data_IF_736762182661
#
_entry.id   IF_736762182661
#
_cell.length_a   1.000
_cell.length_b   1.000
_cell.length_c   1.000
_cell.angle_alpha   90.00
_cell.angle_beta   90.00
_cell.angle_gamma   90.00
#
_symmetry.space_group_name_H-M   'P 1'
#
loop_
_entity.id
_entity.type
_entity.pdbx_description
1 polymer ?
#
# COMPACT_ATOMS: atom_id res chain seq x y z
N UNK A 1 -6.62 12.90 -38.24
CA UNK A 1 -5.85 12.81 -37.55
C UNK A 1 -5.89 13.81 -36.11
N UNK A 2 -6.29 13.49 -35.27
CA UNK A 2 -5.99 14.25 -34.02
C UNK A 2 -5.78 13.90 -32.92
N UNK A 3 -4.84 14.76 -32.61
CA UNK A 3 -4.15 14.29 -31.26
C UNK A 3 -3.88 13.35 -30.05
N UNK A 4 -2.53 12.67 -30.34
CA UNK A 4 -1.91 11.58 -29.25
C UNK A 4 -1.23 12.50 -28.28
N UNK A 5 -0.61 13.42 -28.99
CA UNK A 5 0.99 13.73 -28.48
C UNK A 5 0.68 14.41 -26.93
N UNK A 6 -0.24 14.88 -26.49
CA UNK A 6 -0.93 15.77 -24.98
C UNK A 6 -0.89 14.56 -24.11
N UNK A 7 -1.97 13.26 -24.12
CA UNK A 7 -2.25 12.37 -23.06
C UNK A 7 -0.50 11.79 -23.00
N UNK A 8 -0.02 11.63 -23.68
CA UNK A 8 1.52 10.58 -23.41
C UNK A 8 2.45 11.71 -22.33
N UNK A 9 2.65 13.08 -22.97
CA UNK A 9 3.51 14.21 -22.26
C UNK A 9 2.95 14.63 -20.69
N UNK A 10 1.72 14.17 -20.66
CA UNK A 10 0.70 14.34 -18.98
C UNK A 10 1.19 13.04 -18.21
N UNK A 11 0.99 11.83 -18.65
CA UNK A 11 1.20 10.92 -18.41
C UNK A 11 2.92 10.91 -18.20
N UNK A 12 3.71 10.85 -18.57
CA UNK A 12 4.72 10.71 -18.39
C UNK A 12 5.56 11.92 -17.33
N UNK A 13 4.75 12.83 -17.23
CA UNK A 13 4.99 14.06 -15.98
C UNK A 13 4.27 13.26 -15.12
N UNK A 14 3.20 12.63 -14.50
CA UNK A 14 3.03 12.53 -13.46
C UNK A 14 3.71 11.28 -13.19
N UNK A 15 3.87 10.44 -14.10
CA UNK A 15 4.76 9.37 -13.89
C UNK A 15 6.62 9.41 -13.19
N UNK A 16 6.73 10.87 -13.58
CA UNK A 16 8.08 11.76 -13.31
C UNK A 16 8.12 11.63 -11.90
N UNK A 17 6.68 12.45 -11.65
CA UNK A 17 6.32 12.65 -10.44
C UNK A 17 6.17 11.53 -9.28
N UNK A 18 5.73 10.60 -9.47
CA UNK A 18 5.58 9.83 -8.95
C UNK A 18 6.91 9.07 -8.14
N UNK A 19 8.14 9.00 -9.54
CA UNK A 19 9.30 8.45 -9.50
C UNK A 19 9.91 9.16 -8.14
N UNK A 20 10.00 10.60 -8.61
CA UNK A 20 10.90 11.51 -7.66
C UNK A 20 10.66 11.71 -6.20
N UNK A 21 9.33 11.28 -6.38
CA UNK A 21 8.85 11.21 -4.55
C UNK A 21 9.29 10.44 -4.30
N UNK A 22 9.07 9.08 -4.69
CA UNK A 22 9.58 8.17 -4.33
C UNK A 22 10.90 7.81 -4.21
N UNK A 23 11.80 8.32 -4.80
CA UNK A 23 13.71 8.61 -5.06
C UNK A 23 13.74 9.36 -3.63
N UNK A 24 13.10 10.33 -3.55
CA UNK A 24 13.20 11.65 -1.89
C UNK A 24 13.01 10.86 -0.46
N UNK A 25 11.57 9.88 -0.86
CA UNK A 25 11.72 9.12 0.21
C UNK A 25 12.31 7.95 0.34
N UNK A 26 13.35 7.85 -0.22
CA UNK A 26 14.48 6.78 -0.17
C UNK A 26 14.72 5.63 -0.71
N UNK A 27 13.66 5.67 -1.95
CA UNK A 27 13.74 4.43 -2.33
C UNK A 27 15.02 4.46 -3.77
N UNK A 28 15.20 3.45 -4.10
CA UNK A 28 16.01 2.99 -5.22
C UNK A 28 14.48 2.90 -7.04
N UNK A 29 14.95 3.38 -7.04
CA UNK A 29 13.04 3.75 -8.39
C UNK A 29 14.02 3.48 -9.99
N UNK A 30 13.31 2.69 -10.53
CA UNK A 30 13.76 2.33 -12.04
C UNK A 30 12.17 2.69 -12.52
N UNK A 31 11.78 3.84 -13.61
CA UNK A 31 10.84 3.49 -14.53
C UNK A 31 11.21 2.63 -15.82
N UNK A 32 10.26 1.89 -15.57
CA UNK A 32 9.78 0.76 -17.62
C UNK A 32 10.30 1.60 -18.86
N UNK A 33 11.16 1.13 -19.57
CA UNK A 33 11.17 1.42 -20.88
C UNK A 33 9.98 1.13 -21.53
N UNK A 34 9.70 2.38 -21.81
CA UNK A 34 8.21 2.29 -22.37
C UNK A 34 7.20 1.36 -22.61
N UNK A 35 6.48 1.64 -21.53
CA UNK A 35 5.42 0.73 -20.79
C UNK A 35 4.10 0.30 -21.36
N UNK A 36 4.33 1.42 -22.51
CA UNK A 36 3.23 0.87 -23.93
C UNK A 36 4.09 0.70 -24.92
N UNK A 37 3.53 -0.69 -25.51
CA UNK A 37 3.61 -1.28 -27.19
C UNK A 37 5.34 -1.56 -27.35
N UNK A 38 5.78 -0.69 -27.17
CA UNK A 38 7.17 -1.52 -27.50
C UNK A 38 8.35 -2.63 -27.12
N UNK A 39 7.65 -3.02 -26.27
CA UNK A 39 8.40 -4.72 -25.77
C UNK A 39 6.85 -5.64 -25.99
N UNK A 40 7.12 -6.68 -25.72
CA UNK A 40 6.52 -7.99 -25.89
C UNK A 40 6.15 -8.22 -24.11
N UNK A 41 6.88 -7.56 -23.10
CA UNK A 41 7.45 -7.54 -21.88
C UNK A 41 6.36 -6.82 -21.36
N UNK A 42 5.40 -7.60 -20.32
CA UNK A 42 4.40 -7.22 -19.47
C UNK A 42 5.44 -6.34 -18.38
N UNK A 43 5.32 -5.23 -18.57
CA UNK A 43 6.00 -4.29 -17.38
C UNK A 43 5.49 -3.29 -16.34
N UNK A 44 5.54 -3.82 -15.39
CA UNK A 44 5.19 -2.37 -14.27
C UNK A 44 5.25 -0.61 -14.74
N UNK A 45 4.99 -0.18 -14.64
CA UNK A 45 5.44 1.17 -15.00
C UNK A 45 6.86 1.90 -14.35
N UNK A 46 6.61 1.61 -12.75
CA UNK A 46 7.63 1.93 -12.08
C UNK A 46 8.00 0.75 -10.93
N UNK A 47 9.20 0.06 -11.11
CA UNK A 47 9.42 -0.58 -9.84
C UNK A 47 10.64 0.12 -8.58
N UNK A 48 9.91 0.25 -7.29
CA UNK A 48 10.89 0.88 -6.33
C UNK A 48 11.24 0.15 -5.44
N UNK A 49 12.18 0.32 -4.48
CA UNK A 49 12.56 -0.70 -3.09
C UNK A 49 13.48 -0.30 -2.62
N UNK A 50 13.74 -0.33 -0.94
CA UNK A 50 14.73 0.02 0.05
C UNK A 50 15.56 -0.59 0.52
N UNK A 51 15.49 -2.04 0.06
CA UNK A 51 16.30 -2.95 0.21
C UNK A 51 15.70 -3.56 1.30
N UNK A 52 14.31 -3.82 1.95
CA UNK A 52 13.30 -4.38 2.79
C UNK A 52 12.48 -5.01 1.89
N UNK A 53 11.69 -3.94 1.09
CA UNK A 53 10.04 -3.82 1.02
C UNK A 53 10.54 -3.26 -0.96
N UNK A 54 10.00 -4.03 -1.86
CA UNK A 54 9.85 -3.81 -3.19
C UNK A 54 8.52 -3.74 -3.51
N UNK A 55 8.44 -2.96 -4.35
CA UNK A 55 6.82 -2.70 -5.40
C UNK A 55 7.32 -2.28 -6.80
N UNK A 56 6.22 -3.13 -7.50
CA UNK A 56 5.88 -2.75 -8.63
C UNK A 56 4.96 -2.10 -8.58
N UNK A 57 4.43 -1.13 -9.80
CA UNK A 57 3.85 0.09 -9.31
C UNK A 57 3.28 0.40 -11.04
N UNK A 58 2.17 -0.29 -11.09
CA UNK A 58 0.89 0.88 -12.01
C UNK A 58 0.56 1.57 -11.83
N UNK A 59 1.09 2.75 -12.79
CA UNK A 59 0.07 4.30 -12.43
C UNK A 59 -0.59 4.90 -13.69
N UNK A 60 -1.66 4.96 -12.69
CA UNK A 60 -2.74 6.08 -13.40
C UNK A 60 -2.72 7.40 -12.74
N UNK A 61 -3.29 8.05 -13.84
CA UNK A 61 -3.80 9.24 -13.64
C UNK A 61 -4.95 10.15 -14.62
N UNK A 62 -6.07 10.43 -13.70
CA UNK A 62 -7.23 11.00 -15.07
C UNK A 62 -7.58 12.54 -13.76
N UNK A 63 -8.37 13.26 -14.94
CA UNK A 63 -9.01 14.70 -14.51
C UNK A 63 -10.71 14.20 -14.33
N UNK A 64 -10.73 12.33 -14.78
CA UNK A 64 -12.27 12.60 -14.76
C UNK A 64 -12.30 11.38 -13.67
N UNK A 65 -13.24 10.88 -13.38
CA UNK A 65 -14.02 10.08 -12.17
C UNK A 65 -14.37 8.66 -13.03
N UNK A 66 -14.37 7.31 -13.14
CA UNK A 66 -13.82 6.86 -12.55
C UNK A 66 -12.51 6.51 -13.48
N UNK A 67 -11.20 6.43 -12.47
CA UNK A 67 -10.29 5.52 -13.47
C UNK A 67 -10.10 4.12 -13.34
N UNK A 68 -9.70 3.34 -14.50
CA UNK A 68 -10.05 2.06 -14.79
C UNK A 68 -8.69 1.30 -15.13
N UNK A 69 -8.86 0.19 -14.93
CA UNK A 69 -7.31 -0.58 -15.42
C UNK A 69 -8.15 -1.77 -16.01
N UNK A 70 -7.20 -2.29 -17.40
CA UNK A 70 -8.26 -3.81 -17.83
C UNK A 70 -7.17 -4.46 -17.09
N UNK A 71 -8.31 -5.86 -17.38
CA UNK A 71 -7.88 -7.21 -16.55
C UNK A 71 -6.27 -7.57 -16.80
N UNK A 72 -5.98 -7.33 -18.13
CA UNK A 72 -4.60 -8.11 -18.83
C UNK A 72 -3.74 -6.96 -17.90
N UNK A 73 -3.66 -5.44 -17.69
CA UNK A 73 -2.76 -4.39 -17.23
C UNK A 73 -2.70 -5.14 -15.81
N UNK A 74 -3.53 -6.17 -15.01
CA UNK A 74 -3.80 -6.07 -13.41
C UNK A 74 -3.10 -7.37 -13.46
N UNK A 75 -3.35 -8.37 -14.26
CA UNK A 75 -2.64 -9.91 -13.99
C UNK A 75 -1.04 -9.86 -14.39
N UNK A 76 -0.93 -8.70 -15.87
CA UNK A 76 0.29 -8.53 -16.09
C UNK A 76 1.50 -7.70 -14.70
N UNK A 77 0.55 -7.26 -14.36
CA UNK A 77 1.26 -6.47 -12.70
C UNK A 77 1.16 -7.59 -12.04
N UNK A 78 0.72 -8.46 -11.76
CA UNK A 78 0.55 -9.44 -10.30
C UNK A 78 1.58 -10.70 -10.47
N UNK A 79 2.02 -10.76 -12.08
CA UNK A 79 2.69 -11.35 -12.53
C UNK A 79 4.38 -11.24 -12.31
N UNK A 80 4.79 -10.17 -12.50
CA UNK A 80 5.44 -9.49 -12.88
C UNK A 80 6.29 -9.61 -11.11
N UNK A 81 5.24 -8.93 -10.12
CA UNK A 81 5.65 -8.83 -8.63
C UNK A 81 5.79 -10.01 -8.47
N UNK A 82 4.75 -11.18 -8.48
CA UNK A 82 5.26 -12.07 -7.94
C UNK A 82 6.92 -12.71 -8.26
N UNK A 83 6.86 -12.95 -9.42
CA UNK A 83 8.27 -13.55 -10.57
C UNK A 83 9.56 -12.68 -10.15
N UNK A 84 9.17 -11.28 -9.68
CA UNK A 84 10.57 -10.53 -9.08
C UNK A 84 10.70 -10.50 -7.58
N UNK A 85 9.57 -10.58 -6.53
CA UNK A 85 9.78 -10.77 -5.22
C UNK A 85 8.72 -9.35 -5.02
N UNK A 86 8.21 -8.56 -5.68
CA UNK A 86 7.98 -7.09 -5.46
C UNK A 86 6.24 -7.15 -4.79
N UNK A 87 5.76 -6.42 -4.46
CA UNK A 87 4.64 -5.91 -3.55
C UNK A 87 3.87 -5.35 -5.12
N UNK A 88 2.73 -6.28 -5.42
CA UNK A 88 2.27 -5.18 -6.47
C UNK A 88 1.05 -4.06 -5.94
N UNK A 89 1.93 -2.82 -6.62
CA UNK A 89 0.28 -1.56 -6.13
C UNK A 89 -0.07 -0.88 -7.68
N UNK A 90 -0.99 -0.73 -7.92
CA UNK A 90 -2.18 0.82 -8.40
C UNK A 90 -1.88 1.57 -7.85
N UNK A 91 -1.35 2.80 -8.23
CA UNK A 91 -0.95 4.05 -7.66
C UNK A 91 -1.91 5.17 -8.61
N UNK A 92 -2.72 5.34 -7.92
CA UNK A 92 -4.02 6.37 -8.61
C UNK A 92 -3.59 7.71 -8.29
N UNK A 93 -3.94 8.74 -9.13
CA UNK A 93 -3.63 10.18 -8.94
C UNK A 93 -4.98 10.53 -9.38
N UNK A 94 -5.91 11.49 -8.96
CA UNK A 94 -7.31 12.53 -9.65
C UNK A 94 -6.43 13.59 -10.01
N UNK A 95 -7.00 14.45 -10.66
CA UNK A 95 -6.28 15.86 -10.83
C UNK A 95 -6.75 16.70 -9.56
N UNK A 96 -5.71 17.93 -9.29
CA UNK A 96 -5.70 18.35 -7.58
C UNK A 96 -5.71 17.72 -6.45
N UNK A 97 -5.36 16.37 -6.50
CA UNK A 97 -5.15 15.66 -5.15
C UNK A 97 -4.10 14.89 -5.55
N UNK A 98 -3.35 14.02 -4.40
CA UNK A 98 -2.39 13.53 -3.94
C UNK A 98 -2.40 12.46 -4.66
N UNK A 99 -1.20 11.26 -4.27
CA UNK A 99 -1.18 9.72 -4.94
C UNK A 99 -2.06 8.98 -3.76
N UNK A 100 -2.61 7.87 -4.33
CA UNK A 100 -3.41 7.08 -3.45
C UNK A 100 -2.76 5.40 -3.87
N UNK A 101 -2.67 4.90 -3.38
CA UNK A 101 -1.88 3.37 -3.71
C UNK A 101 -2.83 1.89 -3.05
N UNK A 102 -3.14 1.41 -4.18
CA UNK A 102 -4.58 -0.25 -3.47
C UNK A 102 -3.26 -1.00 -3.79
N UNK A 103 -3.59 -2.52 -2.89
CA UNK A 103 -3.43 -3.78 -3.73
C UNK A 103 -4.65 -3.78 -5.17
N UNK A 104 -3.87 -4.34 -6.46
CA UNK A 104 -4.75 -4.93 -6.92
C UNK A 104 -6.64 -5.51 -6.40
N UNK A 105 -6.55 -6.40 -5.46
CA UNK A 105 -7.41 -7.03 -5.05
C UNK A 105 -8.16 -6.49 -4.29
N UNK A 106 -7.98 -5.04 -4.26
CA UNK A 106 -9.40 -3.94 -3.17
C UNK A 106 -10.07 -3.19 -3.94
N UNK A 107 -10.01 -3.05 -5.23
CA UNK A 107 -10.50 -2.00 -6.59
C UNK A 107 -11.62 -3.22 -7.05
N UNK A 108 -12.73 -2.32 -7.74
CA UNK A 108 -13.57 -2.61 -8.06
C UNK A 108 -13.49 -3.45 -9.16
N UNK A 109 -13.83 -4.72 -9.30
CA UNK A 109 -13.28 -5.46 -10.72
C UNK A 109 -15.10 -5.58 -11.38
N UNK A 110 -15.34 -5.40 -12.76
CA UNK A 110 -16.43 -5.00 -12.93
C UNK A 110 -16.98 -6.54 -13.72
N UNK A 111 -18.52 -6.59 -14.29
CA UNK A 111 -18.48 -7.73 -15.20
C UNK A 111 -17.66 -8.70 -16.24
N UNK A 112 -16.91 -7.39 -16.84
CA UNK A 112 -16.22 -7.52 -17.92
C UNK A 112 -15.01 -8.14 -17.57
N UNK A 113 -14.51 -7.82 -16.41
CA UNK A 113 -13.19 -7.88 -15.70
C UNK A 113 -11.85 -7.23 -15.72
N UNK A 114 -12.51 -5.90 -16.17
CA UNK A 114 -11.93 -4.62 -16.29
C UNK A 114 -11.85 -4.20 -14.79
N UNK A 115 -10.95 -3.15 -13.68
CA UNK A 115 -10.82 -2.93 -12.19
C UNK A 115 -11.19 -1.23 -12.88
N UNK A 116 -11.93 -0.63 -11.88
CA UNK A 116 -11.47 0.24 -11.53
C UNK A 116 -11.63 0.98 -9.58
N UNK A 117 -12.03 2.31 -9.78
CA UNK A 117 -11.31 3.38 -8.64
C UNK A 117 -12.08 4.28 -8.82
N UNK A 118 -12.77 4.83 -8.11
CA UNK A 118 -13.35 6.34 -7.62
C UNK A 118 -12.68 7.07 -6.91
N UNK A 119 -12.62 8.20 -7.64
CA UNK A 119 -12.46 9.46 -6.51
C UNK A 119 -12.59 8.82 -4.94
N UNK A 120 -13.79 9.18 -4.66
CA UNK A 120 -14.19 8.68 -2.94
C UNK A 120 -14.14 7.94 -2.72
N UNK A 121 -13.82 6.62 -3.40
CA UNK A 121 -12.98 5.12 -2.88
C UNK A 121 -11.64 6.01 -2.53
N UNK A 122 -10.70 6.49 -3.35
CA UNK A 122 -9.60 6.58 -3.14
C UNK A 122 -8.91 7.69 -2.04
N UNK A 123 -10.39 9.04 -1.81
CA UNK A 123 -10.15 9.71 -0.49
C UNK A 123 -10.23 9.24 0.60
N UNK A 124 -11.58 7.70 0.72
CA UNK A 124 -11.69 7.65 1.77
C UNK A 124 -10.64 5.75 2.04
N UNK A 125 -10.40 5.47 1.30
CA UNK A 125 -9.73 3.77 1.24
C UNK A 125 -8.37 3.74 1.09
N UNK A 126 -7.83 4.55 -0.28
CA UNK A 126 -6.30 4.47 -0.28
C UNK A 126 -5.37 4.60 0.62
N UNK A 127 -4.47 4.09 0.46
CA UNK A 127 -3.61 4.04 1.32
C UNK A 127 -2.76 5.71 1.07
N UNK A 128 -2.49 6.78 1.73
CA UNK A 128 -1.61 7.85 0.73
C UNK A 128 -0.20 7.89 0.62
N UNK A 129 0.42 8.84 0.43
CA UNK A 129 1.87 9.02 -0.07
C UNK A 129 2.69 8.37 0.88
N UNK A 130 2.63 9.64 2.24
CA UNK A 130 3.51 9.30 3.69
C UNK A 130 2.78 7.50 4.38
N UNK A 131 1.68 7.09 4.12
CA UNK A 131 1.49 5.99 4.56
C UNK A 131 2.59 4.55 3.83
N UNK A 132 2.45 4.84 2.34
CA UNK A 132 2.89 4.02 1.60
C UNK A 132 4.21 3.49 1.45
N UNK A 133 4.84 5.06 1.77
CA UNK A 133 6.23 5.17 2.28
C UNK A 133 6.95 4.65 3.86
N UNK A 134 6.05 4.61 4.52
CA UNK A 134 6.17 4.59 6.00
C UNK A 134 6.63 5.25 6.91
N UNK A 135 6.36 6.51 5.99
CA UNK A 135 6.16 7.64 7.35
C UNK A 135 5.36 7.92 8.46
N UNK A 136 4.11 7.01 8.12
CA UNK A 136 2.92 7.41 9.04
C UNK A 136 2.02 5.77 8.95
N UNK A 137 1.23 5.53 9.90
CA UNK A 137 0.21 4.50 9.58
C UNK A 137 -1.35 5.70 10.29
N UNK A 138 -1.93 4.51 8.99
CA UNK A 138 -3.10 5.21 9.07
C UNK A 138 -3.90 4.40 10.63
N UNK A 139 -4.66 4.82 11.49
CA UNK A 139 -5.20 4.24 12.78
C UNK A 139 -6.48 4.43 12.33
N UNK A 140 -7.82 4.23 11.91
CA UNK A 140 -9.07 3.81 12.24
C UNK A 140 -9.51 4.31 13.72
N UNK A 141 -10.76 5.22 13.54
CA UNK A 141 -11.35 5.45 14.99
C UNK A 141 -12.15 4.37 15.65
N UNK A 142 -11.75 3.17 14.87
CA UNK A 142 -12.77 2.01 15.10
C UNK A 142 -11.50 1.17 15.92
N UNK A 143 -10.19 1.54 15.57
CA UNK A 143 -9.07 0.51 15.89
C UNK A 143 -8.78 1.54 17.23
N UNK A 144 -8.19 2.51 17.16
CA UNK A 144 -7.95 3.97 18.61
C UNK A 144 -9.50 3.05 19.81
N UNK A 145 -10.70 3.09 19.48
CA UNK A 145 -12.18 2.87 20.16
C UNK A 145 -11.84 1.07 20.55
N UNK A 146 -11.14 0.40 20.06
CA UNK A 146 -10.73 -1.09 20.15
C UNK A 146 -9.26 -1.43 21.08
N UNK A 147 -8.87 -0.32 20.92
CA UNK A 147 -7.61 -0.16 22.07
C UNK A 147 -7.72 1.02 23.26
N UNK A 148 -8.78 1.34 23.55
CA UNK A 148 -9.06 1.56 24.60
C UNK A 148 -8.42 2.51 25.63
N UNK A 149 -7.48 3.25 24.92
CA UNK A 149 -6.54 4.47 26.11
C UNK A 149 -7.52 5.60 26.06
N UNK A 150 -8.39 5.54 27.12
CA UNK A 150 -8.93 6.52 27.61
C UNK A 150 -7.81 7.62 28.06
N UNK A 151 -8.09 8.97 27.78
CA UNK A 151 -6.90 9.95 28.30
C UNK A 151 -7.27 10.21 29.59
N UNK A 152 -6.86 9.46 30.68
CA UNK A 152 -5.70 9.53 32.00
C UNK A 152 -5.41 8.39 33.00
N UNK A 153 -4.24 8.28 32.92
CA UNK A 153 -3.50 7.47 33.47
C UNK A 153 -2.76 6.23 32.74
N UNK A 154 -1.37 5.84 33.15
CA UNK A 154 -0.33 4.59 32.83
C UNK A 154 -1.34 3.66 32.10
N UNK A 155 -0.75 3.34 30.68
CA UNK A 155 -0.92 2.27 29.39
C UNK A 155 0.20 1.42 30.30
N UNK A 156 -0.69 0.39 31.21
CA UNK A 156 0.42 -0.71 30.89
C UNK A 156 0.21 -1.33 30.16
N UNK A 157 1.67 -1.81 29.61
CA UNK A 157 1.83 -2.32 28.24
C UNK A 157 1.37 -4.14 28.72
N UNK A 158 1.12 -4.27 27.49
CA UNK A 158 -0.07 -5.65 27.48
C UNK A 158 1.16 -7.05 27.67
N UNK A 159 2.51 -7.03 27.46
CA UNK A 159 2.87 -8.22 28.06
C UNK A 159 3.27 -7.90 29.26
N UNK A 160 3.57 -6.52 29.42
CA UNK A 160 3.95 -6.60 31.44
C UNK A 160 2.54 -7.12 32.20
N UNK A 161 1.11 -6.84 31.66
CA UNK A 161 0.19 -7.18 32.73
C UNK A 161 0.16 -9.25 32.50
N UNK A 162 0.29 -9.52 31.06
CA UNK A 162 0.13 -11.18 30.87
C UNK A 162 1.71 -11.52 31.57
N UNK A 163 2.56 -10.76 32.23
CA UNK A 163 4.04 -11.24 32.96
C UNK A 163 3.43 -11.37 34.38
N UNK A 164 2.73 -10.04 34.85
CA UNK A 164 1.65 -10.33 36.04
C UNK A 164 1.11 -10.59 36.26
N UNK A 165 0.20 -11.66 35.48
CA UNK A 165 -0.92 -12.62 36.09
C UNK A 165 -0.15 -14.20 36.18
N UNK A 166 1.10 -14.59 35.06
CA UNK A 166 1.35 -15.82 35.50
C UNK A 166 2.14 -15.46 36.89
N UNK A 167 2.85 -14.56 37.30
CA UNK A 167 3.69 -14.45 38.53
C UNK A 167 2.17 -14.20 39.45
N UNK A 168 1.64 -13.91 39.46
CA UNK A 168 0.47 -14.06 40.33
C UNK A 168 -0.15 -15.29 40.80
N UNK A 169 -0.33 -16.32 39.57
CA UNK A 169 -0.91 -17.54 39.54
C UNK A 169 0.42 -18.21 40.34
N UNK A 170 1.87 -18.02 40.12
CA UNK A 170 2.56 -18.85 40.77
C UNK A 170 2.94 -18.54 42.33
N UNK A 171 2.75 -17.25 42.73
CA UNK A 171 2.08 -16.95 43.92
C UNK A 171 1.55 -17.48 44.71
N UNK A 172 -0.14 -17.41 43.63
CA UNK A 172 -1.33 -18.26 44.84
C UNK A 172 -1.10 -19.63 44.78
N UNK A 173 -0.13 -20.24 43.94
CA UNK A 173 0.31 -21.80 44.08
C UNK A 173 -0.54 -22.45 42.86
N UNK A 174 -1.18 -21.74 41.72
CA UNK A 174 -2.29 -21.88 40.98
C UNK A 174 -1.23 -22.56 40.07
N UNK A 175 -0.17 -22.09 39.73
CA UNK A 175 0.91 -22.51 38.45
C UNK A 175 2.53 -22.97 39.38
N UNK A 176 2.95 -23.77 39.12
CA UNK A 176 4.64 -24.43 39.74
C UNK A 176 5.34 -23.47 38.59
N UNK A 177 6.68 -22.87 39.46
CA UNK A 177 7.31 -22.07 38.66
C UNK A 177 7.84 -22.58 37.40
N UNK A 178 8.09 -23.44 37.33
CA UNK A 178 9.01 -24.28 35.81
C UNK A 178 7.83 -23.82 35.07
N UNK A 179 6.23 -24.45 34.72
CA UNK A 179 5.59 -24.28 33.98
C UNK A 179 5.31 -22.83 33.15
N UNK A 180 5.43 -21.77 34.37
CA UNK A 180 5.97 -20.28 34.22
C UNK A 180 6.73 -19.59 33.56
N UNK A 181 8.17 -20.21 33.60
CA UNK A 181 9.18 -19.76 32.92
C UNK A 181 9.03 -20.32 31.00
N UNK A 182 8.23 -21.24 31.00
CA UNK A 182 8.04 -21.85 29.50
C UNK A 182 7.42 -20.32 28.63
N UNK A 183 6.24 -19.99 29.55
CA UNK A 183 5.64 -18.78 29.08
C UNK A 183 5.45 -17.31 29.31
N UNK A 184 6.60 -17.35 30.12
CA UNK A 184 7.38 -15.82 30.33
C UNK A 184 8.30 -15.24 29.70
#
# INVERSE_FOLDING_TARGET
MTTTVSANRKGDRRERELVNALDEAGFAVMRAPASGSATERELPDVLAGDGETFYAIEAKSSAGDPIYLTGEEVEALLFFARNFGAKARIAVRFDREDWFFFHPGDLYTTDAGSYRVKKEKALADGTDFPEFVGETEKVTLAEVSADGRDADGDAVDPETEERRTILEAVRDGHMPVEDALDVL
#
